data_IF_724394078123
#
_entry.id   IF_724394078123
#
_cell.length_a   1.000
_cell.length_b   1.000
_cell.length_c   1.000
_cell.angle_alpha   90.00
_cell.angle_beta   90.00
_cell.angle_gamma   90.00
#
_symmetry.space_group_name_H-M   'P 1'
#
loop_
_entity.id
_entity.type
_entity.pdbx_description
1 polymer ?
#
# COMPACT_ATOMS: atom_id res chain seq x y z
N UNK A 1 -3.98 -1.39 -43.26
CA UNK A 1 -3.51 -1.93 -42.50
C UNK A 1 -2.93 -2.63 -42.26
N UNK A 2 -2.43 -3.64 -41.37
CA UNK A 2 -1.63 -5.01 -41.05
C UNK A 2 -2.35 -5.42 -40.25
N UNK A 3 -2.80 -6.59 -40.14
CA UNK A 3 -3.46 -7.61 -39.61
C UNK A 3 -2.94 -7.24 -38.01
N UNK A 4 -1.99 -6.87 -37.23
CA UNK A 4 -2.22 -6.97 -35.98
C UNK A 4 -2.09 -5.36 -35.41
N UNK A 5 -2.07 -4.37 -36.38
CA UNK A 5 -2.06 -2.89 -35.95
C UNK A 5 -3.96 -2.98 -35.89
N UNK A 6 -4.88 -3.45 -36.68
CA UNK A 6 -5.94 -3.42 -36.76
C UNK A 6 -6.55 -3.96 -35.11
N UNK A 7 -5.63 -4.97 -34.93
CA UNK A 7 -6.73 -5.87 -34.14
C UNK A 7 -6.29 -4.77 -32.40
N UNK A 8 -4.86 -4.29 -32.71
CA UNK A 8 -4.78 -3.63 -31.12
C UNK A 8 -5.27 -2.07 -31.26
N UNK A 9 -5.65 -1.47 -32.35
CA UNK A 9 -6.94 -0.58 -32.66
C UNK A 9 -7.98 -0.75 -32.12
N UNK A 10 -8.29 -1.59 -32.36
CA UNK A 10 -10.05 -2.31 -32.04
C UNK A 10 -10.12 -2.93 -30.66
N UNK A 11 -8.99 -3.17 -30.13
CA UNK A 11 -9.16 -4.01 -28.95
C UNK A 11 -10.07 -2.97 -27.79
N UNK A 12 -11.42 -4.06 -27.04
CA UNK A 12 -12.12 -3.25 -25.91
C UNK A 12 -11.30 -3.97 -25.49
N UNK A 13 -11.21 -3.30 -24.27
CA UNK A 13 -10.73 -4.14 -22.60
C UNK A 13 -12.07 -4.57 -21.97
N UNK A 14 -13.39 -4.27 -22.47
CA UNK A 14 -14.54 -4.94 -21.50
C UNK A 14 -15.09 -6.24 -22.62
N UNK A 15 -14.83 -6.49 -24.20
CA UNK A 15 -15.14 -7.42 -24.70
C UNK A 15 -13.88 -8.82 -24.96
N UNK A 16 -12.81 -7.95 -25.01
CA UNK A 16 -11.69 -8.58 -25.70
C UNK A 16 -10.34 -9.13 -24.59
N UNK A 17 -10.41 -8.42 -23.11
CA UNK A 17 -10.06 -9.25 -21.94
C UNK A 17 -10.36 -10.26 -21.36
N UNK A 18 -10.50 -11.29 -22.64
CA UNK A 18 -10.78 -12.77 -22.00
C UNK A 18 -10.55 -13.59 -20.60
N UNK A 19 -11.12 -13.63 -19.94
CA UNK A 19 -11.10 -14.55 -18.91
C UNK A 19 -11.44 -16.16 -18.53
N UNK A 20 -11.38 -17.01 -17.80
CA UNK A 20 -11.22 -18.25 -17.40
C UNK A 20 -11.58 -18.31 -16.21
N UNK A 21 -12.30 -19.17 -15.57
CA UNK A 21 -13.09 -19.75 -14.46
C UNK A 21 -11.82 -20.41 -13.65
N UNK A 22 -11.40 -20.38 -12.64
CA UNK A 22 -10.63 -20.36 -11.88
C UNK A 22 -11.04 -21.98 -11.30
N UNK A 23 -10.90 -23.23 -11.18
CA UNK A 23 -11.74 -24.46 -10.79
C UNK A 23 -10.94 -25.16 -9.56
N UNK A 24 -9.75 -24.22 -9.14
CA UNK A 24 -9.04 -25.14 -8.53
C UNK A 24 -8.84 -24.77 -6.85
N UNK A 25 -9.10 -25.47 -5.85
CA UNK A 25 -9.39 -25.50 -4.52
C UNK A 25 -7.95 -24.55 -4.24
N UNK A 26 -6.94 -24.66 -4.28
CA UNK A 26 -5.50 -24.13 -3.87
C UNK A 26 -4.71 -22.73 -4.54
N UNK A 27 -4.88 -22.08 -3.04
CA UNK A 27 -3.58 -20.86 -3.67
C UNK A 27 -2.50 -21.07 -4.08
N UNK A 28 -2.50 -20.70 -5.55
CA UNK A 28 -1.30 -20.39 -6.40
C UNK A 28 -0.95 -19.31 -6.77
N UNK A 29 0.31 -18.83 -7.08
CA UNK A 29 0.57 -17.55 -7.71
C UNK A 29 1.13 -18.02 -9.18
N UNK A 30 0.63 -16.98 -10.27
CA UNK A 30 0.65 -16.46 -11.34
C UNK A 30 1.44 -15.74 -11.55
N UNK A 31 2.75 -15.98 -12.24
CA UNK A 31 3.45 -14.82 -12.70
C UNK A 31 3.73 -14.51 -14.19
N UNK A 32 3.40 -13.46 -14.47
CA UNK A 32 3.40 -13.08 -15.88
C UNK A 32 4.50 -12.25 -16.35
N UNK A 33 4.95 -12.26 -17.44
CA UNK A 33 6.27 -11.34 -17.84
C UNK A 33 5.49 -10.36 -19.40
N UNK A 34 5.73 -9.66 -19.31
CA UNK A 34 5.17 -8.66 -20.76
C UNK A 34 6.56 -7.88 -21.06
N UNK A 35 7.14 -8.31 -22.24
CA UNK A 35 8.56 -7.21 -21.75
C UNK A 35 8.02 -6.18 -23.28
N UNK A 36 7.02 -6.28 -23.74
CA UNK A 36 6.62 -5.99 -25.11
C UNK A 36 5.74 -4.55 -24.66
N UNK A 37 5.84 -4.06 -23.48
CA UNK A 37 4.95 -2.50 -23.16
C UNK A 37 5.37 -1.72 -23.99
N UNK A 38 4.40 -0.78 -24.68
CA UNK A 38 5.16 0.77 -25.28
C UNK A 38 4.00 1.59 -24.83
N UNK A 39 4.19 2.48 -24.75
CA UNK A 39 3.30 3.64 -24.75
C UNK A 39 3.52 5.72 -25.55
N UNK A 40 3.28 6.16 -25.78
CA UNK A 40 3.25 8.03 -25.74
C UNK A 40 3.21 8.86 -24.90
N UNK A 41 4.74 9.12 -24.90
CA UNK A 41 4.31 10.43 -23.85
C UNK A 41 3.61 11.38 -23.95
N UNK A 42 2.40 12.19 -23.04
CA UNK A 42 1.80 12.45 -23.48
C UNK A 42 1.88 14.26 -23.76
N UNK A 43 3.37 14.43 -23.48
CA UNK A 43 3.83 15.69 -23.54
C UNK A 43 4.27 15.68 -25.05
N UNK A 44 5.36 14.64 -25.18
CA UNK A 44 6.25 15.01 -26.45
C UNK A 44 6.13 14.21 -27.75
N UNK A 45 5.30 12.93 -27.52
CA UNK A 45 4.92 11.88 -28.37
C UNK A 45 5.90 10.91 -28.46
N UNK A 46 7.35 11.22 -27.42
CA UNK A 46 7.91 10.26 -28.01
C UNK A 46 7.54 9.08 -27.30
N UNK A 47 7.95 7.55 -27.44
CA UNK A 47 7.90 6.77 -27.19
C UNK A 47 8.90 6.19 -26.11
N UNK A 48 7.69 5.68 -24.84
CA UNK A 48 8.15 5.17 -23.66
C UNK A 48 8.34 3.47 -23.92
N UNK A 49 9.44 2.97 -23.44
CA UNK A 49 9.12 0.87 -23.61
C UNK A 49 9.05 0.48 -21.81
N UNK A 50 8.71 -0.41 -21.43
CA UNK A 50 8.90 -0.90 -20.14
C UNK A 50 8.41 -2.69 -20.44
N UNK A 51 9.21 -3.45 -19.19
CA UNK A 51 8.44 -4.69 -18.98
C UNK A 51 7.62 -4.35 -17.76
N UNK A 52 6.32 -5.23 -18.30
CA UNK A 52 5.39 -5.03 -17.07
C UNK A 52 5.36 -6.54 -16.52
N UNK A 53 5.53 -6.88 -15.44
CA UNK A 53 5.44 -7.86 -14.29
C UNK A 53 3.90 -7.77 -13.88
N UNK A 54 3.12 -9.16 -13.95
CA UNK A 54 1.97 -8.88 -13.05
C UNK A 54 1.90 -10.26 -12.35
N UNK A 55 1.89 -10.44 -11.03
CA UNK A 55 2.00 -11.37 -9.94
C UNK A 55 0.50 -11.68 -9.63
N UNK A 56 -0.14 -12.38 -9.19
CA UNK A 56 -1.28 -12.49 -8.46
C UNK A 56 -1.98 -14.21 -8.15
N UNK A 57 -2.26 -13.77 -6.86
CA UNK A 57 -3.43 -15.05 -6.78
C UNK A 57 -4.68 -14.96 -7.49
N UNK A 58 -4.98 -16.33 -8.11
CA UNK A 58 -6.55 -15.77 -8.71
C UNK A 58 -7.39 -16.25 -7.58
N UNK A 59 -8.84 -15.92 -7.62
CA UNK A 59 -9.63 -15.76 -6.93
C UNK A 59 -11.14 -16.36 -7.71
N UNK A 60 -12.09 -16.06 -8.51
CA UNK A 60 -12.64 -16.95 -9.40
C UNK A 60 -12.34 -16.80 -10.82
N UNK A 61 -11.87 -16.26 -11.29
CA UNK A 61 -10.83 -16.05 -12.20
C UNK A 61 -9.41 -15.86 -13.03
N UNK A 62 -9.29 -16.57 -14.16
CA UNK A 62 -7.54 -16.31 -14.59
C UNK A 62 -7.44 -15.45 -16.27
N UNK A 63 -6.70 -14.74 -16.13
CA UNK A 63 -6.60 -14.03 -17.48
C UNK A 63 -6.26 -15.03 -18.39
N UNK A 64 -6.84 -14.87 -19.87
CA UNK A 64 -6.02 -15.27 -20.74
C UNK A 64 -4.84 -14.86 -21.51
N UNK A 65 -4.07 -15.88 -21.76
CA UNK A 65 -2.65 -15.16 -22.29
C UNK A 65 -2.64 -14.31 -23.04
N UNK A 66 -2.99 -14.30 -24.56
CA UNK A 66 -3.34 -14.06 -25.52
C UNK A 66 -3.94 -12.42 -25.50
N UNK A 67 -5.48 -12.47 -24.55
CA UNK A 67 -5.86 -11.56 -24.31
C UNK A 67 -4.90 -10.39 -23.38
N UNK A 68 -4.24 -11.07 -22.59
CA UNK A 68 -3.72 -9.83 -21.40
C UNK A 68 -2.45 -9.34 -22.44
N UNK A 69 -1.74 -10.28 -23.58
CA UNK A 69 -0.66 -9.46 -24.16
C UNK A 69 -1.13 -8.39 -25.32
N UNK A 70 -2.63 -8.57 -26.21
CA UNK A 70 -3.07 -7.44 -26.84
C UNK A 70 -3.65 -6.47 -25.92
N UNK A 71 -3.93 -6.44 -24.82
CA UNK A 71 -4.01 -5.51 -24.09
C UNK A 71 -3.33 -4.52 -23.35
N UNK A 72 -2.06 -5.23 -23.42
CA UNK A 72 -0.94 -4.54 -23.05
C UNK A 72 -0.54 -3.81 -24.37
N UNK A 73 -0.38 -4.58 -25.55
CA UNK A 73 -0.11 -3.89 -26.69
C UNK A 73 -0.62 -2.66 -27.13
N UNK A 74 -2.01 -2.85 -26.61
CA UNK A 74 -2.85 -1.90 -26.95
C UNK A 74 -2.44 -0.17 -26.20
N UNK A 75 -1.45 -0.32 -25.75
CA UNK A 75 -1.03 0.77 -25.47
C UNK A 75 -0.25 1.63 -26.19
N UNK A 76 0.39 1.04 -27.32
CA UNK A 76 1.49 1.58 -28.29
C UNK A 76 1.17 2.99 -28.92
N UNK A 77 -0.01 3.16 -29.12
CA UNK A 77 -0.56 4.26 -29.82
C UNK A 77 -1.07 5.01 -28.74
N UNK A 78 -0.98 4.68 -27.19
CA UNK A 78 -2.48 5.97 -26.55
C UNK A 78 -0.70 6.43 -25.68
N UNK A 79 -1.39 7.97 -26.02
CA UNK A 79 -0.79 8.97 -25.05
C UNK A 79 -0.91 8.74 -23.58
N UNK A 80 -0.21 8.09 -22.78
CA UNK A 80 -0.52 7.85 -21.38
C UNK A 80 0.55 8.67 -20.44
N UNK A 81 0.99 8.41 -19.36
CA UNK A 81 2.30 8.98 -18.47
C UNK A 81 2.34 7.58 -17.84
N UNK A 82 3.49 7.19 -17.18
CA UNK A 82 4.03 5.50 -16.85
C UNK A 82 3.22 5.31 -15.67
N UNK A 83 2.95 6.36 -14.55
CA UNK A 83 1.92 6.50 -13.73
C UNK A 83 0.47 5.77 -13.95
N UNK A 84 0.05 6.57 -14.58
CA UNK A 84 -1.14 6.56 -15.16
C UNK A 84 -1.85 5.03 -15.88
N UNK A 85 -0.31 4.31 -16.84
CA UNK A 85 -0.45 3.19 -17.02
C UNK A 85 -0.36 2.15 -16.61
N UNK A 86 -0.01 2.23 -15.68
CA UNK A 86 0.43 1.07 -14.62
C UNK A 86 -1.60 1.28 -13.43
N UNK A 87 -1.71 1.87 -13.47
CA UNK A 87 -2.89 2.20 -12.14
C UNK A 87 -3.85 1.35 -12.72
N UNK A 88 -4.48 2.34 -14.44
CA UNK A 88 -4.72 1.86 -15.31
C UNK A 88 -5.13 0.15 -15.73
N UNK A 89 -3.93 -0.39 -16.01
CA UNK A 89 -3.38 -1.92 -15.86
C UNK A 89 -3.69 -2.63 -14.85
N UNK A 90 -3.81 -2.39 -13.38
CA UNK A 90 -3.89 -2.89 -12.31
C UNK A 90 -5.64 -2.78 -11.69
N UNK A 91 -5.98 -1.89 -12.35
CA UNK A 91 -7.35 -1.60 -11.67
C UNK A 91 -8.47 -2.49 -13.08
N UNK A 92 -7.76 -2.60 -13.63
CA UNK A 92 -8.53 -3.04 -15.01
C UNK A 92 -8.59 -4.90 -15.04
N UNK A 93 -7.39 -5.45 -14.46
CA UNK A 93 -7.06 -6.96 -13.87
C UNK A 93 -7.66 -7.23 -12.59
N UNK A 94 -7.30 -6.02 -11.29
CA UNK A 94 -8.55 -5.92 -10.31
C UNK A 94 -10.04 -6.49 -10.34
N UNK A 95 -10.59 -5.76 -11.20
CA UNK A 95 -12.07 -5.78 -11.36
C UNK A 95 -12.65 -6.69 -12.42
N UNK A 96 -11.83 -6.86 -13.48
CA UNK A 96 -12.19 -8.40 -13.96
C UNK A 96 -11.75 -9.36 -13.70
N UNK A 97 -10.19 -9.49 -12.96
CA UNK A 97 -10.16 -11.37 -12.36
C UNK A 97 -10.72 -11.36 -10.49
N UNK A 98 -11.39 -10.02 -10.19
CA UNK A 98 -11.26 -9.87 -8.82
C UNK A 98 -10.36 -11.26 -8.20
N UNK A 99 -8.79 -11.12 -7.84
CA UNK A 99 -8.33 -11.80 -7.14
C UNK A 99 -7.49 -11.54 -6.01
N UNK A 100 -6.86 -12.31 -5.23
CA UNK A 100 -7.07 -12.54 -3.50
C UNK A 100 -5.66 -11.51 -3.41
N UNK A 101 -4.89 -11.57 -4.54
CA UNK A 101 -3.78 -10.58 -4.50
C UNK A 101 -3.51 -10.50 -5.96
N UNK A 102 -2.87 -8.97 -5.98
CA UNK A 102 -2.43 -8.75 -7.26
C UNK A 102 -0.87 -7.59 -6.91
N UNK A 103 -0.35 -7.87 -7.79
CA UNK A 103 1.14 -6.95 -8.32
C UNK A 103 0.90 -6.79 -9.56
N UNK A 104 1.41 -5.52 -9.80
CA UNK A 104 2.16 -4.78 -11.18
C UNK A 104 2.84 -4.14 -10.88
N UNK A 105 4.17 -4.33 -11.44
CA UNK A 105 5.27 -3.61 -11.42
C UNK A 105 5.16 -3.28 -13.12
N UNK A 106 5.61 -2.18 -13.05
CA UNK A 106 5.99 -1.50 -14.89
C UNK A 106 7.55 -0.85 -14.53
N UNK A 107 8.51 -1.44 -15.40
CA UNK A 107 10.08 -1.79 -15.31
C UNK A 107 10.22 -0.75 -16.24
N UNK A 108 10.57 0.64 -16.41
CA UNK A 108 10.16 1.61 -17.77
C UNK A 108 11.56 1.97 -17.69
N UNK A 109 12.25 1.80 -19.31
CA UNK A 109 13.38 2.39 -19.52
C UNK A 109 14.21 3.59 -19.61
N UNK A 110 15.36 3.73 -18.92
CA UNK A 110 15.80 5.27 -18.48
C UNK A 110 15.69 5.93 -19.63
N UNK A 111 14.94 7.69 -18.88
CA UNK A 111 15.07 8.97 -19.87
C UNK A 111 15.31 9.67 -19.20
N UNK A 112 16.55 10.39 -20.35
CA UNK A 112 17.02 11.31 -19.76
C UNK A 112 18.48 10.83 -18.36
N UNK A 113 18.68 9.52 -18.44
CA UNK A 113 19.29 9.10 -17.72
C UNK A 113 18.82 8.68 -15.69
N UNK A 114 16.95 8.81 -16.13
CA UNK A 114 16.78 8.71 -15.07
C UNK A 114 15.65 7.46 -15.05
N UNK A 115 15.92 6.13 -14.13
CA UNK A 115 15.15 5.12 -14.73
C UNK A 115 13.99 5.13 -13.53
N UNK A 116 12.87 4.73 -13.98
CA UNK A 116 11.34 4.56 -12.90
C UNK A 116 11.04 3.32 -12.65
N UNK A 117 10.42 3.02 -11.70
CA UNK A 117 10.04 1.69 -11.75
C UNK A 117 8.91 1.91 -10.88
N UNK A 118 7.36 2.06 -11.65
CA UNK A 118 6.16 1.94 -10.83
C UNK A 118 5.70 0.43 -10.78
N UNK A 119 5.32 0.53 -8.66
CA UNK A 119 4.94 -0.91 -8.67
C UNK A 119 3.36 -0.35 -7.45
N UNK A 120 2.55 -1.27 -8.07
CA UNK A 120 1.27 -1.48 -6.95
C UNK A 120 1.21 -2.98 -6.41
N UNK A 121 1.16 -3.32 -5.44
CA UNK A 121 0.72 -4.27 -4.80
C UNK A 121 -0.21 -4.28 -3.77
N UNK A 122 -0.95 -4.77 -3.64
CA UNK A 122 -2.43 -5.07 -3.11
C UNK A 122 -2.12 -5.23 -1.86
N UNK A 123 -0.87 -6.09 -1.10
CA UNK A 123 -0.37 -5.72 0.26
C UNK A 123 -0.11 -4.74 0.79
N UNK A 124 0.47 -3.85 0.06
CA UNK A 124 1.12 -2.67 0.33
C UNK A 124 0.09 -1.79 0.51
N UNK A 125 -0.93 -1.72 -0.30
CA UNK A 125 -2.04 -1.25 -0.27
C UNK A 125 -3.24 -1.16 0.49
N UNK A 126 -3.30 -2.16 1.29
CA UNK A 126 -4.35 -2.89 2.40
C UNK A 126 -3.61 -2.33 3.84
N UNK A 127 -5.32 -1.59 4.12
CA UNK A 127 -5.10 -0.72 5.67
C UNK A 127 -5.08 0.89 5.71
N UNK A 128 -5.85 1.03 4.58
CA UNK A 128 -6.39 2.51 4.99
C UNK A 128 -7.55 2.30 5.76
N UNK A 129 -8.74 1.99 4.72
CA UNK A 129 -9.93 1.68 5.30
C UNK A 129 -10.18 0.67 5.74
N UNK A 130 -9.40 -0.08 6.22
CA UNK A 130 -9.51 -1.38 7.81
C UNK A 130 -9.24 -0.85 8.64
N UNK A 131 -7.87 0.39 8.46
CA UNK A 131 -7.36 0.79 9.66
C UNK A 131 -8.83 2.32 10.02
N UNK A 132 -9.02 2.77 9.05
CA UNK A 132 -10.49 3.87 9.57
C UNK A 132 -11.74 3.03 10.12
N UNK A 133 -12.27 2.05 9.74
CA UNK A 133 -12.98 1.48 10.12
C UNK A 133 -12.73 0.83 11.50
N UNK A 134 -11.57 0.09 11.73
CA UNK A 134 -11.08 -0.52 12.73
C UNK A 134 -11.24 0.81 14.08
N UNK A 135 -10.79 2.27 13.34
CA UNK A 135 -10.59 3.52 14.45
C UNK A 135 -12.06 3.72 14.38
N UNK A 136 -12.90 3.69 13.79
CA UNK A 136 -14.28 4.05 14.32
C UNK A 136 -15.09 3.14 15.12
N UNK A 137 -14.70 1.92 14.60
CA UNK A 137 -15.36 0.99 15.59
C UNK A 137 -15.09 1.03 17.31
N UNK A 138 -13.47 0.96 17.54
CA UNK A 138 -12.48 1.39 18.69
C UNK A 138 -13.25 2.50 19.65
N UNK A 139 -13.29 3.88 18.41
CA UNK A 139 -13.84 5.35 18.94
C UNK A 139 -15.00 5.12 19.99
N UNK A 140 -15.95 4.60 18.58
CA UNK A 140 -17.93 4.21 19.29
C UNK A 140 -17.38 3.15 20.42
N UNK A 141 -17.12 2.27 20.64
CA UNK A 141 -16.33 1.60 21.67
C UNK A 141 -16.16 2.29 22.93
N UNK A 142 -15.24 3.31 22.97
CA UNK A 142 -14.80 4.06 24.33
C UNK A 142 -15.94 4.88 24.42
N UNK A 143 -16.70 5.48 23.68
CA UNK A 143 -17.42 6.78 23.43
C UNK A 143 -19.01 5.86 24.52
N UNK A 144 -19.00 4.70 23.85
CA UNK A 144 -20.17 3.87 24.83
C UNK A 144 -19.93 3.57 26.67
N UNK A 145 -18.50 3.09 26.63
CA UNK A 145 -17.67 2.90 27.59
C UNK A 145 -17.57 4.16 28.91
N UNK A 146 -17.11 5.03 27.92
CA UNK A 146 -17.33 6.58 28.87
C UNK A 146 -18.94 7.17 29.47
N UNK A 147 -19.77 7.00 28.30
CA UNK A 147 -21.06 6.95 28.66
C UNK A 147 -21.95 6.50 29.53
N UNK A 148 -21.43 4.88 29.84
CA UNK A 148 -21.92 4.05 30.86
C UNK A 148 -20.90 4.60 32.33
N UNK A 149 -20.31 4.88 32.22
CA UNK A 149 -19.79 5.35 33.26
C UNK A 149 -20.04 6.16 33.81
N UNK A 150 -20.56 7.78 33.02
CA UNK A 150 -21.12 8.79 33.26
C UNK A 150 -22.39 8.55 33.97
N UNK A 151 -22.91 7.92 33.49
CA UNK A 151 -24.43 7.43 33.92
C UNK A 151 -24.39 6.49 35.06
N UNK A 152 -23.20 5.73 35.53
CA UNK A 152 -23.39 5.20 36.55
C UNK A 152 -22.83 5.64 37.78
N UNK A 153 -21.78 7.07 37.52
CA UNK A 153 -21.57 8.24 38.37
C UNK A 153 -22.49 9.39 38.63
N UNK A 154 -23.41 9.50 37.82
CA UNK A 154 -24.38 10.24 38.19
C UNK A 154 -25.82 9.47 39.07
N UNK A 155 -25.99 8.29 38.95
CA UNK A 155 -26.99 7.44 39.47
C UNK A 155 -26.39 7.13 40.83
N UNK A 156 -25.03 6.91 41.38
CA UNK A 156 -24.47 6.93 42.36
C UNK A 156 -24.05 8.67 43.21
N UNK A 157 -24.01 9.42 42.45
CA UNK A 157 -24.21 11.18 43.15
C UNK A 157 -26.12 11.45 43.36
N UNK A 158 -27.19 10.77 43.22
CA UNK A 158 -28.24 10.69 43.45
C UNK A 158 -28.53 10.28 44.52
N UNK A 159 -28.00 8.80 44.27
CA UNK A 159 -27.92 7.71 45.51
C UNK A 159 -27.38 8.29 46.85
N UNK A 160 -26.73 8.92 47.06
CA UNK A 160 -25.67 9.59 48.00
C UNK A 160 -26.22 11.17 48.46
N UNK A 161 -26.83 12.26 47.50
CA UNK A 161 -27.89 12.96 47.58
C UNK A 161 -29.27 12.89 48.58
N UNK A 162 -29.74 11.56 48.15
CA UNK A 162 -30.92 10.89 48.62
C UNK A 162 -31.00 10.38 50.04
N UNK A 163 -29.55 9.85 50.17
CA UNK A 163 -29.02 9.56 51.86
C UNK A 163 -28.87 10.89 52.83
N UNK A 164 -28.25 11.89 52.07
CA UNK A 164 -28.15 13.20 52.85
C UNK A 164 -29.21 13.46 53.46
N UNK A 165 -30.27 13.63 52.98
CA UNK A 165 -31.50 14.23 53.45
C UNK A 165 -31.85 13.29 54.37
N UNK A 166 -32.18 11.87 54.21
CA UNK A 166 -32.40 11.24 55.53
C UNK A 166 -31.86 10.63 56.71
N UNK A 167 -30.60 11.29 56.80
CA UNK A 167 -30.03 11.35 58.37
C UNK A 167 -28.74 12.19 58.53
N UNK A 168 -29.27 13.32 59.09
CA UNK A 168 -28.21 13.93 59.63
C UNK A 168 -28.92 14.68 60.86
N UNK A 169 -29.20 14.54 61.92
CA UNK A 169 -29.31 15.37 63.27
C UNK A 169 -27.87 14.46 64.16
N UNK A 170 -26.69 15.00 63.75
CA UNK A 170 -25.97 15.16 64.93
C UNK A 170 -24.44 15.81 65.51
N UNK A 171 -24.61 16.64 65.86
CA UNK A 171 -23.52 17.56 66.75
C UNK A 171 -22.14 17.62 66.19
N UNK A 172 -21.43 18.23 66.24
CA UNK A 172 -20.05 18.67 65.76
C UNK A 172 -19.43 19.53 67.12
N UNK A 173 -18.55 18.41 68.11
CA UNK A 173 -18.23 19.51 68.97
C UNK A 173 -17.08 19.89 68.54
N UNK A 174 -16.44 20.99 69.04
CA UNK A 174 -15.62 22.42 68.84
C UNK A 174 -14.34 21.16 69.70
N UNK A 175 -13.30 21.32 68.81
CA UNK A 175 -12.08 21.78 69.21
C UNK A 175 -10.89 21.03 68.42
N UNK A 176 -10.21 22.02 67.70
CA UNK A 176 -9.19 22.22 67.42
C UNK A 176 -8.49 23.08 66.39
N UNK A 177 -8.20 24.63 66.70
CA UNK A 177 -7.14 25.20 66.55
C UNK A 177 -6.25 25.40 65.77
N UNK A 178 -5.24 24.91 64.52
CA UNK A 178 -4.16 25.11 64.46
C UNK A 178 -3.73 26.33 62.97
N UNK A 179 -3.48 26.96 63.69
CA UNK A 179 -2.67 28.39 62.66
C UNK A 179 -2.03 27.97 61.36
N UNK A 180 -2.55 29.13 60.70
CA UNK A 180 -1.74 29.33 59.31
C UNK A 180 -0.42 29.97 59.66
N UNK A 181 0.33 29.86 58.90
CA UNK A 181 1.36 31.01 58.39
C UNK A 181 2.32 30.94 57.52
N UNK A 182 1.79 32.04 57.08
CA UNK A 182 2.39 32.39 55.14
C UNK A 182 3.78 32.54 55.60
N UNK A 183 4.61 32.16 54.15
CA UNK A 183 6.31 32.22 53.58
C UNK A 183 5.63 32.63 52.32
N UNK A 184 5.82 33.90 52.09
CA UNK A 184 5.92 34.68 50.57
C UNK A 184 7.45 34.56 49.99
N UNK A 185 8.02 34.30 49.01
CA UNK A 185 9.07 34.63 48.20
C UNK A 185 9.82 33.42 47.21
N UNK A 186 10.18 33.79 45.82
CA UNK A 186 10.54 35.03 44.99
C UNK A 186 11.13 34.32 44.22
N UNK A 187 10.92 34.75 42.81
CA UNK A 187 11.38 34.60 41.49
C UNK A 187 12.84 34.07 41.06
N UNK A 188 13.77 33.19 40.57
CA UNK A 188 14.57 33.68 39.80
C UNK A 188 14.80 33.12 38.46
N UNK A 189 15.43 33.37 37.55
CA UNK A 189 15.77 33.22 36.15
C UNK A 189 16.76 32.76 36.09
N UNK A 190 16.95 31.46 35.37
CA UNK A 190 18.02 31.05 34.31
C UNK A 190 17.68 29.75 33.22
N UNK A 191 17.63 29.88 32.35
CA UNK A 191 18.77 30.49 31.58
C UNK A 191 19.55 30.18 31.06
N UNK A 192 19.69 29.04 30.55
CA UNK A 192 20.86 27.90 29.90
C UNK A 192 20.56 27.98 28.43
N UNK A 193 21.91 28.60 27.58
CA UNK A 193 22.10 29.09 26.38
C UNK A 193 22.51 27.10 25.57
N UNK A 194 21.85 27.28 23.93
CA UNK A 194 22.36 27.20 22.77
C UNK A 194 23.78 26.77 22.91
N UNK A 195 24.21 25.19 22.96
CA UNK A 195 25.64 25.67 22.75
C UNK A 195 25.43 24.56 21.31
N UNK A 196 26.63 25.18 20.25
CA UNK A 196 27.05 24.34 19.03
C UNK A 196 27.66 23.47 19.08
N UNK A 197 27.29 22.51 18.82
CA UNK A 197 28.33 21.27 18.33
C UNK A 197 28.51 20.86 16.88
N UNK A 198 30.29 21.58 16.77
CA UNK A 198 30.39 21.40 15.24
C UNK A 198 31.19 19.95 14.94
N UNK A 199 30.34 19.85 13.57
CA UNK A 199 30.40 18.79 12.98
C UNK A 199 32.01 18.25 12.35
N UNK A 200 32.59 16.97 13.14
CA UNK A 200 33.64 16.26 12.86
C UNK A 200 33.19 15.47 11.08
N UNK A 201 33.28 16.42 9.83
CA UNK A 201 33.39 15.51 8.77
C UNK A 201 34.55 14.30 8.84
N UNK A 202 34.05 13.10 9.24
CA UNK A 202 35.05 11.98 9.05
C UNK A 202 34.60 11.50 7.26
N UNK A 203 35.16 12.10 5.67
CA UNK A 203 35.77 11.56 4.75
C UNK A 203 35.31 9.98 4.76
N UNK A 204 34.30 9.71 4.03
CA UNK A 204 34.05 7.78 4.28
C UNK A 204 34.48 8.11 2.18
N UNK A 205 35.52 6.70 2.60
CA UNK A 205 35.96 6.24 0.98
C UNK A 205 35.45 5.91 0.45
N UNK A 206 35.56 6.27 -1.33
CA UNK A 206 34.14 6.34 -2.53
C UNK A 206 34.86 4.73 -2.76
N UNK A 207 34.23 3.67 -1.87
CA UNK A 207 34.27 2.59 -2.92
C UNK A 207 32.43 2.15 -3.21
N UNK A 208 31.96 2.35 -4.25
CA UNK A 208 31.04 2.03 -4.95
C UNK A 208 30.67 0.95 -5.03
N UNK A 209 29.36 0.37 -4.05
CA UNK A 209 29.06 -1.00 -4.36
C UNK A 209 28.45 -1.22 -5.77
N UNK A 210 28.95 -2.19 -6.73
CA UNK A 210 28.30 -2.62 -7.54
C UNK A 210 26.92 -3.12 -7.53
N UNK A 211 25.73 -2.16 -7.87
CA UNK A 211 24.08 -2.62 -7.84
C UNK A 211 24.63 -3.93 -8.62
N UNK A 212 23.65 -5.10 -7.89
CA UNK A 212 23.07 -5.95 -8.83
C UNK A 212 21.23 -5.88 -9.02
N UNK A 213 21.20 -6.24 -10.61
CA UNK A 213 19.70 -5.91 -10.51
C UNK A 213 18.51 -6.87 -10.11
N UNK A 214 17.31 -6.24 -9.65
CA UNK A 214 16.90 -7.21 -8.37
C UNK A 214 15.86 -8.08 -9.22
N UNK A 215 16.19 -8.90 -10.04
CA UNK A 215 15.56 -10.12 -10.73
C UNK A 215 16.41 -10.47 -10.94
N UNK A 216 16.83 -11.85 -10.41
CA UNK A 216 18.09 -12.91 -11.30
C UNK A 216 16.76 -13.72 -11.44
N UNK A 217 15.98 -14.21 -12.01
CA UNK A 217 15.36 -16.05 -12.46
C UNK A 217 16.78 -16.41 -12.46
N UNK A 218 17.20 -17.66 -11.43
CA UNK A 218 18.02 -18.31 -11.77
C UNK A 218 17.78 -19.37 -12.98
N UNK A 219 18.39 -19.12 -14.24
CA UNK A 219 18.18 -20.00 -15.28
C UNK A 219 19.76 -20.87 -15.00
N UNK A 220 20.19 -21.99 -14.26
CA UNK A 220 20.72 -23.03 -14.12
C UNK A 220 20.00 -23.90 -13.96
N UNK A 221 19.71 -25.19 -14.39
CA UNK A 221 20.54 -25.77 -15.25
C UNK A 221 19.65 -26.38 -16.59
N UNK A 222 19.13 -25.67 -17.98
CA UNK A 222 18.97 -26.53 -18.84
C UNK A 222 19.68 -25.80 -19.95
N UNK A 223 20.92 -26.51 -20.24
CA UNK A 223 21.22 -26.18 -21.81
C UNK A 223 20.39 -27.21 -22.64
N UNK A 224 19.75 -26.81 -23.53
CA UNK A 224 18.59 -27.36 -25.13
C UNK A 224 19.85 -28.56 -25.35
N UNK A 225 19.71 -29.92 -25.19
CA UNK A 225 20.26 -30.90 -25.53
C UNK A 225 19.87 -31.26 -27.28
N UNK A 226 21.14 -30.86 -28.37
CA UNK A 226 20.88 -31.46 -29.05
C UNK A 226 20.22 -32.87 -29.31
N UNK A 227 18.92 -33.09 -29.99
CA UNK A 227 18.76 -34.31 -29.89
C UNK A 227 19.27 -34.58 -31.74
N UNK A 228 20.28 -35.54 -31.96
CA UNK A 228 20.50 -35.72 -33.34
C UNK A 228 19.27 -36.88 -33.45
N UNK A 229 18.90 -36.48 -34.92
CA UNK A 229 17.66 -37.73 -35.33
C UNK A 229 18.91 -38.86 -36.01
N UNK A 230 18.67 -39.93 -35.29
CA UNK A 230 19.75 -41.24 -35.85
C UNK A 230 18.77 -41.55 -37.55
N UNK A 231 19.35 -41.11 -37.99
CA UNK A 231 19.27 -41.58 -39.62
C UNK A 231 19.79 -43.39 -39.44
N UNK A 232 18.05 -44.06 -38.75
CA UNK A 232 18.15 -45.54 -39.58
C UNK A 232 17.05 -46.29 -39.14
N UNK A 233 16.54 -46.49 -40.03
CA UNK A 233 15.05 -47.71 -40.47
C UNK A 233 13.93 -46.90 -40.54
#
# INVERSE_FOLDING_TARGET
MKYGEKILKEFDVDTDLEIWPNNNKRDYTIKITLPEFTCLCPRSGYPDFATIYVEYIPGEFVVELKAIKLYINSFMSRNISHENSINEIYEVLETKLKPKYLKVVGDFNPRGNVHTLIEIDSNLVAKQSDKESLKDEILKAIKDEFKSEKIEREEKRKVFSEKKESGFKKEFRKDDKREFKDSKESKERRGSKFGDRKDDKKSFDSKKPKREPFFKLNTSDKKPTVVKKDDNR
#
